data_IF_226440632483
#
_entry.id   IF_226440632483
#
_cell.length_a   1.000
_cell.length_b   1.000
_cell.length_c   1.000
_cell.angle_alpha   90.00
_cell.angle_beta   90.00
_cell.angle_gamma   90.00
#
_symmetry.space_group_name_H-M   'P 1'
#
loop_
_entity.id
_entity.type
_entity.pdbx_description
1 polymer ?
#
# COMPACT_ATOMS: atom_id res chain seq x y z
N UNK A 1 -39.04 65.27 3.12
CA UNK A 1 -38.19 64.67 5.04
C UNK A 1 -39.53 63.38 4.97
N UNK A 2 -38.79 61.93 4.99
CA UNK A 2 -39.69 61.11 4.76
C UNK A 2 -39.63 60.54 6.15
N UNK A 3 -40.85 59.87 7.01
CA UNK A 3 -40.96 59.79 8.32
C UNK A 3 -40.58 58.14 8.12
N UNK A 4 -42.04 57.67 7.25
CA UNK A 4 -42.31 56.40 7.23
C UNK A 4 -40.72 55.55 6.97
N UNK A 5 -39.88 55.74 6.26
CA UNK A 5 -39.63 55.10 5.40
C UNK A 5 -37.95 55.80 5.74
N UNK A 6 -36.85 54.76 7.06
CA UNK A 6 -35.96 55.40 7.31
C UNK A 6 -34.74 54.92 6.32
N UNK A 7 -34.44 55.23 4.78
CA UNK A 7 -33.79 54.80 3.99
C UNK A 7 -31.86 54.52 4.52
N UNK A 8 -31.60 55.30 5.50
CA UNK A 8 -30.13 55.75 5.99
C UNK A 8 -30.40 54.42 7.07
N UNK A 9 -30.97 53.81 7.88
CA UNK A 9 -31.01 52.84 8.55
C UNK A 9 -31.16 51.39 8.17
N UNK A 10 -31.99 50.96 6.46
CA UNK A 10 -32.41 50.06 5.83
C UNK A 10 -31.16 50.03 5.16
N UNK A 11 -30.00 50.68 4.68
CA UNK A 11 -28.59 50.73 4.13
C UNK A 11 -27.58 50.01 4.99
N UNK A 12 -28.01 50.88 6.14
CA UNK A 12 -26.76 50.11 7.31
C UNK A 12 -27.12 48.60 7.70
N UNK A 13 -28.96 48.49 7.80
CA UNK A 13 -29.06 47.15 7.99
C UNK A 13 -28.28 46.05 6.90
N UNK A 14 -28.83 46.35 5.90
CA UNK A 14 -28.73 45.87 4.71
C UNK A 14 -26.86 45.71 4.67
N UNK A 15 -26.27 46.37 4.96
CA UNK A 15 -24.94 46.12 4.90
C UNK A 15 -24.22 45.59 6.19
N UNK A 16 -25.08 46.30 7.19
CA UNK A 16 -24.68 44.68 8.45
C UNK A 16 -25.15 43.49 8.48
N UNK A 17 -26.25 43.44 7.51
CA UNK A 17 -25.90 41.65 7.32
C UNK A 17 -25.58 41.00 6.39
N UNK A 18 -25.15 41.66 5.16
CA UNK A 18 -23.69 41.34 4.98
C UNK A 18 -22.47 40.84 5.47
N UNK A 19 -21.90 41.97 5.89
CA UNK A 19 -20.97 41.51 7.08
C UNK A 19 -21.15 40.39 7.82
N UNK A 20 -22.14 40.98 8.50
CA UNK A 20 -22.09 39.57 9.74
C UNK A 20 -21.95 37.80 8.66
N UNK A 21 -22.70 37.81 7.51
CA UNK A 21 -22.54 36.93 6.69
C UNK A 21 -20.75 36.58 6.54
N UNK A 22 -20.66 37.37 5.95
CA UNK A 22 -19.18 37.60 5.64
C UNK A 22 -18.36 36.78 7.13
N UNK A 23 -18.43 37.33 8.31
CA UNK A 23 -17.89 37.18 9.53
C UNK A 23 -18.18 35.73 9.59
N UNK A 24 -19.59 35.34 9.75
CA UNK A 24 -19.90 33.56 10.00
C UNK A 24 -19.00 32.31 8.80
N UNK A 25 -18.55 33.43 7.61
CA UNK A 25 -17.51 32.40 6.54
C UNK A 25 -16.54 32.16 7.17
N UNK A 26 -16.01 33.55 7.46
CA UNK A 26 -14.43 33.51 8.26
C UNK A 26 -14.24 32.75 9.33
N UNK A 27 -15.13 32.85 10.49
CA UNK A 27 -15.43 31.91 11.21
C UNK A 27 -15.62 30.45 10.62
N UNK A 28 -16.42 29.92 10.17
CA UNK A 28 -15.89 28.65 9.26
C UNK A 28 -14.34 28.34 8.93
N UNK A 29 -13.86 29.10 8.05
CA UNK A 29 -12.81 29.28 7.48
C UNK A 29 -11.75 28.87 8.23
N UNK A 30 -11.51 29.47 9.50
CA UNK A 30 -10.68 29.69 10.74
C UNK A 30 -10.91 28.32 11.78
N UNK A 31 -11.98 28.16 11.50
CA UNK A 31 -12.40 26.73 12.20
C UNK A 31 -11.73 25.48 11.59
N UNK A 32 -12.42 25.57 10.64
CA UNK A 32 -12.24 23.86 9.74
C UNK A 32 -10.40 24.17 9.30
N UNK A 33 -9.81 25.24 8.99
CA UNK A 33 -8.47 25.15 8.58
C UNK A 33 -8.36 24.92 6.82
N UNK A 34 -9.81 25.21 6.17
CA UNK A 34 -10.32 24.81 4.95
C UNK A 34 -10.43 25.71 4.29
N UNK A 35 -10.11 26.65 2.96
CA UNK A 35 -10.44 27.68 2.30
C UNK A 35 -11.76 27.31 1.61
N UNK A 36 -12.15 25.97 1.29
CA UNK A 36 -12.97 25.55 0.32
C UNK A 36 -14.01 24.47 1.49
N UNK A 37 -15.16 24.71 2.36
CA UNK A 37 -16.18 23.88 2.96
C UNK A 37 -16.92 24.03 2.71
N UNK A 38 -17.73 24.41 1.75
CA UNK A 38 -19.18 24.51 0.41
C UNK A 38 -18.86 24.47 -0.87
N UNK A 39 -19.40 23.56 -1.88
CA UNK A 39 -19.33 23.83 -2.87
C UNK A 39 -19.63 25.13 -3.84
N UNK A 40 -20.19 25.90 -2.57
CA UNK A 40 -20.59 26.87 -2.72
C UNK A 40 -19.36 28.21 -2.79
N UNK A 41 -18.49 27.61 -2.32
CA UNK A 41 -17.20 28.61 -2.21
C UNK A 41 -16.33 28.79 -3.53
N UNK A 42 -15.60 27.13 -3.54
CA UNK A 42 -15.47 26.72 -5.30
C UNK A 42 -15.90 25.36 -5.59
N UNK A 43 -16.80 25.24 -6.71
CA UNK A 43 -16.96 23.78 -7.07
C UNK A 43 -15.99 23.35 -7.78
N UNK A 44 -15.73 24.01 -8.62
CA UNK A 44 -14.15 23.13 -9.29
C UNK A 44 -12.80 22.96 -8.07
N UNK A 45 -12.60 23.48 -7.51
CA UNK A 45 -11.54 23.66 -6.52
C UNK A 45 -11.88 22.48 -5.47
N UNK A 46 -13.61 21.98 -5.14
CA UNK A 46 -13.79 20.81 -4.46
C UNK A 46 -13.53 19.54 -5.42
N UNK A 47 -14.40 19.82 -6.78
CA UNK A 47 -14.08 18.89 -7.44
C UNK A 47 -12.82 17.80 -7.47
N UNK A 48 -11.73 18.91 -7.82
CA UNK A 48 -10.64 18.58 -7.61
C UNK A 48 -9.68 17.86 -6.21
N UNK A 49 -9.98 18.77 -5.29
CA UNK A 49 -9.89 18.10 -4.09
C UNK A 49 -10.67 16.64 -3.95
N UNK A 50 -11.66 16.21 -3.72
CA UNK A 50 -12.36 15.18 -3.84
C UNK A 50 -11.49 14.00 -5.04
N UNK A 51 -11.08 14.25 -5.67
CA UNK A 51 -10.46 13.61 -6.88
C UNK A 51 -8.73 13.14 -6.33
N UNK A 52 -8.42 14.55 -6.03
CA UNK A 52 -7.02 13.87 -5.09
C UNK A 52 -6.79 13.30 -4.00
N UNK A 53 -8.28 13.98 -2.52
CA UNK A 53 -8.09 12.84 -1.63
C UNK A 53 -8.11 11.25 -1.95
N UNK A 54 -8.97 11.16 -3.08
CA UNK A 54 -9.65 9.73 -3.24
C UNK A 54 -8.06 8.93 -3.54
N UNK A 55 -7.38 9.90 -4.67
CA UNK A 55 -5.93 9.27 -5.55
C UNK A 55 -5.04 8.98 -4.09
N UNK A 56 -5.19 9.92 -3.41
CA UNK A 56 -4.15 9.68 -2.20
C UNK A 56 -4.23 8.91 -1.05
N UNK A 57 -5.79 8.53 -0.78
CA UNK A 57 -6.39 7.23 0.04
C UNK A 57 -5.93 6.23 -0.62
N UNK A 58 -5.93 6.09 -2.12
CA UNK A 58 -5.84 5.16 -3.16
C UNK A 58 -4.36 4.89 -3.07
N UNK A 59 -3.06 5.63 -3.13
CA UNK A 59 -1.88 5.38 -3.18
C UNK A 59 -1.94 4.88 -1.98
N UNK A 60 -2.29 5.94 -0.39
CA UNK A 60 -1.83 5.17 0.91
C UNK A 60 -2.00 3.79 0.99
N UNK A 61 -3.11 2.85 0.40
CA UNK A 61 -3.73 1.40 0.37
C UNK A 61 -2.48 0.62 -0.71
N UNK A 62 -2.03 1.74 -1.81
CA UNK A 62 -1.29 0.12 -2.71
C UNK A 62 0.06 0.13 -2.00
N UNK A 63 0.25 1.33 -1.45
CA UNK A 63 2.17 0.92 -0.39
C UNK A 63 1.68 -0.02 0.52
N UNK A 64 0.83 0.25 1.22
CA UNK A 64 0.35 -0.88 2.41
C UNK A 64 -0.02 -2.24 1.37
N UNK A 65 -0.57 -2.65 0.03
CA UNK A 65 -0.43 -3.56 -0.44
C UNK A 65 0.97 -4.09 -1.15
N UNK A 66 1.79 -3.44 -1.04
CA UNK A 66 3.22 -3.10 -1.86
C UNK A 66 4.15 -3.51 -0.28
N UNK A 67 3.37 -3.33 0.86
CA UNK A 67 4.22 -3.78 2.18
C UNK A 67 3.88 -5.33 2.37
N UNK A 68 2.75 -5.38 2.33
CA UNK A 68 2.08 -6.85 2.22
C UNK A 68 2.74 -8.08 1.06
N UNK A 69 2.91 -7.26 -0.13
CA UNK A 69 3.58 -8.15 -0.83
C UNK A 69 5.16 -8.37 -0.68
N UNK A 70 6.02 -7.34 -0.13
CA UNK A 70 7.27 -7.34 0.38
C UNK A 70 7.64 -8.80 1.52
N UNK A 71 6.24 -8.73 2.26
CA UNK A 71 6.13 -9.60 3.30
C UNK A 71 5.62 -11.00 2.61
N UNK A 72 5.10 -10.69 1.72
CA UNK A 72 4.92 -12.25 1.09
C UNK A 72 5.85 -13.12 0.43
N UNK A 73 6.97 -12.23 -0.13
CA UNK A 73 8.29 -12.65 -0.56
C UNK A 73 8.96 -12.82 0.23
N UNK A 74 9.51 -12.01 1.41
CA UNK A 74 10.41 -12.62 2.50
C UNK A 74 9.97 -14.28 3.22
N UNK A 75 8.38 -13.74 3.14
CA UNK A 75 7.87 -15.23 3.67
C UNK A 75 8.30 -16.55 2.58
N UNK A 76 8.37 -16.25 1.56
CA UNK A 76 8.68 -17.37 0.63
C UNK A 76 9.97 -17.90 0.49
N UNK A 77 11.07 -16.62 0.60
CA UNK A 77 12.61 -16.38 0.90
C UNK A 77 12.72 -17.85 2.27
N UNK A 78 12.02 -17.02 2.88
CA UNK A 78 12.62 -18.29 4.34
C UNK A 78 12.70 -19.38 4.33
N UNK A 79 10.95 -20.02 3.42
CA UNK A 79 10.97 -21.41 2.88
C UNK A 79 11.92 -21.95 2.32
N UNK A 80 12.32 -20.99 1.10
CA UNK A 80 13.43 -21.47 -0.13
C UNK A 80 14.59 -21.89 1.20
N UNK A 81 14.96 -20.55 1.61
CA UNK A 81 16.43 -20.54 2.77
C UNK A 81 16.03 -21.80 3.21
N UNK A 82 15.49 -23.04 3.99
CA UNK A 82 15.37 -24.45 4.51
C UNK A 82 15.20 -25.24 3.88
N UNK A 83 14.83 -25.28 2.09
CA UNK A 83 14.98 -25.65 1.61
C UNK A 83 16.39 -26.15 0.74
N UNK A 84 17.09 -24.85 0.70
CA UNK A 84 18.32 -24.74 -0.29
C UNK A 84 19.74 -25.81 1.40
N UNK A 85 19.02 -25.54 2.66
CA UNK A 85 20.45 -25.92 3.46
C UNK A 85 19.65 -27.83 3.34
N UNK A 86 18.62 -28.13 3.29
CA UNK A 86 18.05 -29.30 2.91
C UNK A 86 19.08 -29.46 1.81
N UNK A 87 19.04 -29.53 0.56
CA UNK A 87 19.51 -29.61 -0.59
C UNK A 87 21.01 -29.64 -0.22
N UNK A 88 21.64 -28.81 0.15
CA UNK A 88 23.34 -28.72 0.56
C UNK A 88 23.25 -30.09 1.62
N UNK A 89 22.62 -30.40 2.37
CA UNK A 89 23.12 -31.68 3.33
C UNK A 89 22.67 -32.80 2.49
N UNK A 90 21.89 -33.13 1.16
CA UNK A 90 21.48 -34.23 0.91
C UNK A 90 23.26 -34.25 -0.20
N UNK A 91 23.47 -33.12 -0.82
CA UNK A 91 24.13 -32.93 -1.45
C UNK A 91 25.89 -33.87 -1.00
N UNK A 92 25.87 -33.17 0.15
CA UNK A 92 26.87 -33.85 1.32
C UNK A 92 27.10 -35.50 1.61
N UNK A 93 26.43 -35.94 1.87
CA UNK A 93 25.28 -36.92 2.19
C UNK A 93 25.49 -37.90 0.37
N UNK A 94 25.59 -37.23 -0.69
CA UNK A 94 25.42 -38.24 -1.99
C UNK A 94 27.41 -38.20 -2.16
N UNK A 95 27.98 -37.37 -2.03
CA UNK A 95 29.52 -37.14 -1.90
C UNK A 95 30.19 -37.75 -0.84
N UNK A 96 29.65 -38.33 0.57
CA UNK A 96 30.44 -38.96 0.79
C UNK A 96 29.76 -40.59 0.91
N UNK A 97 28.68 -41.06 -0.14
CA UNK A 97 27.96 -42.35 -0.33
C UNK A 97 28.91 -42.52 -1.44
N UNK A 98 29.13 -41.19 -2.48
CA UNK A 98 30.07 -41.92 -3.51
C UNK A 98 31.17 -42.07 -3.34
N UNK A 99 31.96 -42.43 -2.13
CA UNK A 99 33.21 -42.90 -1.97
C UNK A 99 33.61 -44.36 -1.80
N UNK A 100 34.04 -45.49 -2.63
CA UNK A 100 33.93 -46.81 -2.51
C UNK A 100 34.52 -47.27 -0.83
N UNK A 101 35.15 -46.47 -0.50
CA UNK A 101 35.30 -47.00 1.05
C UNK A 101 33.80 -47.58 2.17
N UNK A 102 32.74 -46.85 1.62
CA UNK A 102 31.45 -47.22 2.67
C UNK A 102 30.87 -48.78 2.14
N UNK A 103 30.60 -49.24 2.49
CA UNK A 103 29.64 -50.71 2.37
C UNK A 103 28.12 -50.15 2.13
N UNK A 104 27.57 -51.79 1.30
CA UNK A 104 26.25 -51.46 1.43
C UNK A 104 25.23 -50.66 2.19
N UNK A 105 25.82 -51.28 3.47
CA UNK A 105 25.32 -51.27 4.52
C UNK A 105 25.15 -49.76 4.80
N UNK A 106 26.52 -49.13 5.20
CA UNK A 106 26.59 -47.82 5.36
C UNK A 106 25.64 -46.57 4.44
N UNK A 107 25.46 -47.33 3.30
CA UNK A 107 25.21 -46.61 2.30
C UNK A 107 23.31 -46.90 2.28
N UNK A 108 22.83 -47.71 2.68
CA UNK A 108 21.81 -47.96 3.78
C UNK A 108 21.36 -47.08 4.37
N UNK A 109 22.17 -46.86 5.97
CA UNK A 109 22.27 -45.95 6.85
C UNK A 109 21.82 -44.63 6.41
N UNK A 110 23.09 -43.95 4.57
CA UNK A 110 22.93 -42.75 4.74
C UNK A 110 21.69 -42.49 3.89
N UNK A 111 21.09 -43.37 3.36
CA UNK A 111 19.88 -43.05 2.50
C UNK A 111 18.69 -43.20 3.40
N UNK A 112 18.31 -43.69 4.65
CA UNK A 112 17.35 -43.32 5.23
C UNK A 112 17.38 -42.19 5.76
N UNK A 113 18.51 -41.34 5.88
CA UNK A 113 18.82 -39.78 6.15
C UNK A 113 18.21 -39.23 4.99
N UNK A 114 18.95 -39.36 3.99
CA UNK A 114 18.32 -38.87 2.78
C UNK A 114 16.99 -39.05 2.52
N UNK A 115 16.18 -39.96 2.68
CA UNK A 115 14.38 -39.91 2.32
C UNK A 115 13.79 -39.32 3.54
N UNK A 116 14.41 -39.05 4.63
CA UNK A 116 13.85 -37.74 5.79
C UNK A 116 14.14 -36.90 5.29
N UNK A 117 15.07 -36.35 4.76
CA UNK A 117 15.37 -34.83 3.92
C UNK A 117 14.65 -34.69 2.86
N UNK A 118 14.33 -35.60 2.44
CA UNK A 118 13.26 -35.54 0.66
C UNK A 118 12.06 -35.05 1.33
N UNK A 119 11.70 -36.20 2.67
CA UNK A 119 10.36 -36.15 2.74
C UNK A 119 10.20 -34.90 3.80
N UNK A 120 11.21 -33.45 4.07
CA UNK A 120 11.39 -32.62 4.92
C UNK A 120 11.14 -31.71 3.69
N UNK A 121 11.56 -32.01 2.77
CA UNK A 121 11.97 -30.87 1.11
C UNK A 121 9.85 -30.98 0.75
N UNK A 122 9.44 -32.05 0.71
CA UNK A 122 8.13 -32.28 0.51
C UNK A 122 7.02 -31.02 1.59
N UNK A 123 7.35 -31.48 2.85
CA UNK A 123 6.76 -31.19 3.97
C UNK A 123 6.91 -29.72 4.08
N UNK A 124 7.76 -28.94 3.59
CA UNK A 124 8.27 -27.69 3.73
C UNK A 124 7.15 -26.91 2.47
N UNK A 125 7.11 -27.39 1.26
CA UNK A 125 7.04 -27.28 -0.04
C UNK A 125 5.11 -27.28 0.30
N UNK A 126 4.55 -28.49 0.79
CA UNK A 126 2.67 -28.47 0.56
C UNK A 126 2.87 -27.51 2.24
N UNK A 127 3.45 -27.56 3.44
CA UNK A 127 3.23 -26.91 4.29
C UNK A 127 3.59 -25.07 4.53
N UNK A 128 4.01 -24.54 3.46
CA UNK A 128 4.29 -23.02 3.37
C UNK A 128 2.89 -22.03 2.81
N UNK A 129 2.51 -22.02 3.67
CA UNK A 129 1.60 -21.17 3.87
C UNK A 129 1.42 -19.73 3.93
N UNK A 130 1.26 -18.39 3.19
CA UNK A 130 0.51 -16.92 3.43
C UNK A 130 -0.70 -17.07 3.16
N UNK A 131 -1.28 -16.46 4.27
CA UNK A 131 -2.64 -16.28 4.57
C UNK A 131 -3.71 -17.63 4.17
N UNK A 132 -3.28 -18.75 3.97
CA UNK A 132 -3.40 -19.89 4.14
C UNK A 132 -3.43 -20.68 2.67
N UNK A 133 -2.95 -19.54 1.49
CA UNK A 133 -2.54 -20.13 0.43
C UNK A 133 -1.29 -20.74 0.73
N UNK A 134 -0.73 -21.57 -0.03
CA UNK A 134 0.17 -22.55 -1.03
C UNK A 134 0.97 -22.23 -1.18
N UNK A 135 2.39 -21.53 -1.19
CA UNK A 135 2.98 -20.99 -2.00
C UNK A 135 4.15 -21.56 -3.09
N UNK A 136 4.28 -22.88 -2.24
CA UNK A 136 5.42 -23.21 -3.32
C UNK A 136 4.65 -24.93 -4.53
N UNK A 137 3.84 -24.96 -4.40
CA UNK A 137 2.84 -25.91 -4.85
C UNK A 137 2.74 -25.96 -6.24
N UNK A 138 3.48 -24.47 -7.12
CA UNK A 138 3.21 -24.24 -8.00
C UNK A 138 1.58 -23.57 -8.69
N UNK A 139 0.86 -23.30 -7.79
CA UNK A 139 0.05 -22.59 -8.07
C UNK A 139 -0.10 -21.29 -8.17
N UNK A 140 0.90 -20.18 -8.41
CA UNK A 140 1.59 -19.19 -8.48
C UNK A 140 2.43 -19.07 -9.91
N UNK A 141 2.65 -20.32 -10.12
CA UNK A 141 3.79 -20.31 -12.05
C UNK A 141 2.98 -19.90 -12.98
N UNK A 142 4.15 -19.46 -13.74
CA UNK A 142 3.49 -18.55 -15.00
C UNK A 142 3.07 -19.31 -15.80
N UNK A 143 3.30 -20.39 -16.03
CA UNK A 143 2.65 -22.03 -16.51
C UNK A 143 1.61 -23.12 -15.89
N UNK A 144 1.11 -21.80 -15.12
CA UNK A 144 -0.23 -22.64 -13.75
C UNK A 144 -1.28 -23.01 -14.65
N UNK A 145 -2.12 -24.38 -14.52
CA UNK A 145 -2.99 -25.26 -14.75
C UNK A 145 -4.26 -24.33 -14.65
N UNK A 146 -4.23 -23.53 -12.87
CA UNK A 146 -4.89 -22.86 -12.63
C UNK A 146 -5.20 -21.20 -13.68
N UNK A 147 -4.35 -20.89 -14.04
CA UNK A 147 -3.57 -19.16 -13.98
C UNK A 147 -4.44 -18.49 -13.23
N UNK A 148 -3.84 -18.30 -11.99
CA UNK A 148 -3.95 -18.62 -10.66
C UNK A 148 -2.82 -17.37 -10.53
N UNK A 149 -2.79 -16.37 -11.18
CA UNK A 149 -1.68 -15.13 -10.67
C UNK A 149 -1.41 -14.89 -9.56
N UNK A 150 -0.49 -14.19 -9.08
CA UNK A 150 -0.29 -13.50 -7.61
C UNK A 150 -0.20 -12.40 -8.28
N UNK A 151 -1.25 -11.49 -7.96
CA UNK A 151 -1.43 -10.22 -8.71
C UNK A 151 -1.17 -9.06 -7.41
N UNK A 152 -0.38 -8.34 -7.54
CA UNK A 152 -0.35 -6.98 -6.49
C UNK A 152 -1.17 -5.88 -6.89
N UNK A 153 -2.03 -5.06 -6.37
CA UNK A 153 -2.54 -3.62 -6.52
C UNK A 153 -1.89 -2.84 -6.06
N UNK A 154 -0.57 -2.11 -7.05
CA UNK A 154 0.31 -1.47 -6.69
C UNK A 154 0.33 0.14 -7.07
N UNK A 155 -1.04 0.69 -7.74
CA UNK A 155 -1.31 2.02 -7.73
C UNK A 155 -2.95 2.27 -7.70
N UNK A 156 -3.20 3.53 -7.37
CA UNK A 156 -4.76 3.85 -7.20
C UNK A 156 -5.75 3.77 -8.22
N UNK A 157 -5.44 3.62 -9.75
CA UNK A 157 -6.06 3.28 -10.27
C UNK A 157 -6.38 1.97 -11.37
N UNK A 158 -7.03 1.91 -12.23
CA UNK A 158 -7.40 0.49 -12.54
C UNK A 158 -6.23 0.26 -13.46
N UNK A 159 -6.05 -1.35 -13.28
CA UNK A 159 -4.84 -1.87 -13.95
C UNK A 159 -3.29 -1.53 -13.69
N UNK A 160 -3.57 -0.74 -12.60
CA UNK A 160 -1.70 -0.63 -12.12
C UNK A 160 -1.62 -1.41 -11.10
N UNK A 161 -1.43 -2.95 -11.47
CA UNK A 161 -0.95 -4.40 -10.63
C UNK A 161 0.56 -4.63 -11.25
N UNK A 162 1.38 -5.37 -10.61
CA UNK A 162 2.36 -6.11 -10.68
C UNK A 162 2.33 -7.57 -10.28
N UNK A 163 2.62 -8.13 -11.51
CA UNK A 163 2.48 -10.02 -11.39
C UNK A 163 3.76 -10.51 -10.58
N UNK A 164 3.89 -11.19 -9.69
CA UNK A 164 4.46 -12.10 -9.03
C UNK A 164 4.41 -13.67 -9.06
N UNK A 165 5.66 -14.16 -9.50
CA UNK A 165 5.83 -15.58 -10.08
C UNK A 165 6.52 -16.82 -9.43
N UNK A 166 5.80 -17.62 -8.53
CA UNK A 166 6.38 -18.59 -8.12
C UNK A 166 6.36 -20.07 -8.17
N UNK A 167 7.55 -20.70 -9.28
CA UNK A 167 7.75 -22.07 -9.45
C UNK A 167 7.46 -22.73 -8.41
N UNK A 168 7.13 -24.06 -9.07
CA UNK A 168 6.91 -25.24 -8.06
C UNK A 168 7.94 -25.63 -7.77
N UNK A 169 7.97 -26.03 -6.60
CA UNK A 169 9.63 -26.26 -5.29
C UNK A 169 9.06 -27.60 -4.63
N UNK A 170 8.23 -28.50 -4.84
CA UNK A 170 7.84 -29.62 -4.24
C UNK A 170 9.21 -30.43 -4.93
N UNK A 171 9.49 -31.82 -4.21
CA UNK A 171 10.18 -32.96 -4.19
C UNK A 171 10.56 -33.26 -5.75
N UNK A 172 9.25 -33.32 -5.81
CA UNK A 172 9.00 -34.10 -7.32
C UNK A 172 9.56 -33.07 -8.80
N UNK A 173 8.87 -31.71 -8.37
CA UNK A 173 9.55 -30.78 -9.28
C UNK A 173 11.23 -30.92 -9.33
N UNK A 174 11.84 -30.61 -8.04
CA UNK A 174 12.92 -30.67 -7.91
C UNK A 174 13.83 -31.75 -8.14
N UNK A 175 13.58 -32.86 -8.83
CA UNK A 175 13.80 -34.48 -9.35
C UNK A 175 14.43 -35.11 -8.27
N UNK A 176 13.65 -34.80 -7.01
CA UNK A 176 14.69 -35.85 -5.90
C UNK A 176 13.40 -37.09 -5.62
N UNK A 177 11.86 -36.89 -6.39
CA UNK A 177 11.60 -37.80 -6.74
C UNK A 177 11.15 -38.02 -7.72
N UNK A 178 11.22 -39.67 -8.07
CA UNK A 178 10.33 -40.09 -9.74
C UNK A 178 9.14 -39.51 -10.04
N UNK A 179 8.91 -39.43 -11.45
CA UNK A 179 7.28 -38.68 -11.72
C UNK A 179 6.73 -39.61 -11.74
N UNK A 180 5.38 -39.06 -11.50
CA UNK A 180 4.47 -40.01 -11.31
C UNK A 180 4.27 -41.17 -10.62
N UNK A 181 4.47 -41.66 -9.52
CA UNK A 181 3.55 -42.92 -8.54
C UNK A 181 3.97 -43.84 -8.43
N UNK A 182 5.70 -43.84 -8.82
CA UNK A 182 6.36 -44.57 -7.94
C UNK A 182 7.13 -44.02 -6.89
N UNK A 183 7.40 -44.74 -5.43
CA UNK A 183 7.64 -43.94 -4.84
C UNK A 183 9.42 -44.33 -4.58
N UNK A 184 9.76 -44.20 -5.61
CA UNK A 184 11.39 -43.88 -5.63
C UNK A 184 11.80 -42.83 -5.73
N UNK A 185 12.45 -42.64 -4.67
CA UNK A 185 13.37 -41.20 -3.87
C UNK A 185 14.51 -41.46 -4.46
N UNK A 186 15.37 -40.60 -4.91
CA UNK A 186 16.68 -40.96 -5.21
C UNK A 186 17.23 -41.59 -4.29
N UNK A 187 17.97 -42.66 -4.91
CA UNK A 187 18.43 -43.35 -4.08
C UNK A 187 20.11 -43.23 -3.90
N UNK A 188 21.01 -43.48 -2.99
CA UNK A 188 22.21 -43.11 -3.42
C UNK A 188 22.59 -44.72 -2.72
N UNK A 189 22.23 -45.57 -2.85
CA UNK A 189 22.47 -47.13 -2.76
C UNK A 189 23.88 -47.62 -3.35
N UNK A 190 23.95 -47.28 -4.80
CA UNK A 190 25.04 -47.47 -5.40
C UNK A 190 26.08 -46.39 -5.30
N UNK A 191 27.39 -46.34 -5.95
CA UNK A 191 28.21 -45.18 -6.29
C UNK A 191 27.50 -44.37 -7.34
N UNK A 192 27.70 -44.97 -8.65
CA UNK A 192 26.65 -44.33 -9.78
C UNK A 192 25.44 -43.84 -9.22
N UNK A 193 24.62 -44.47 -8.63
CA UNK A 193 23.43 -43.59 -8.61
C UNK A 193 23.49 -42.46 -7.78
N UNK A 194 24.65 -42.69 -6.65
CA UNK A 194 25.10 -41.08 -5.56
C UNK A 194 25.81 -39.65 -6.90
N UNK A 195 26.50 -40.62 -7.80
CA UNK A 195 27.14 -39.62 -8.65
C UNK A 195 26.22 -39.06 -9.22
N UNK A 196 24.69 -39.74 -9.96
CA UNK A 196 23.87 -39.43 -10.65
C UNK A 196 23.21 -37.98 -9.87
N UNK A 197 22.96 -38.41 -8.35
CA UNK A 197 22.10 -37.46 -7.15
C UNK A 197 22.66 -36.37 -7.08
N UNK A 198 24.14 -36.33 -7.53
CA UNK A 198 25.31 -35.18 -7.25
C UNK A 198 24.30 -33.91 -8.08
N UNK A 199 24.45 -34.11 -9.42
CA UNK A 199 24.03 -33.44 -10.65
C UNK A 199 22.73 -33.65 -10.43
N UNK A 200 21.54 -34.05 -9.87
CA UNK A 200 20.16 -33.78 -9.92
C UNK A 200 19.99 -32.81 -9.03
N UNK A 201 20.66 -32.78 -7.54
CA UNK A 201 20.66 -31.49 -6.86
C UNK A 201 21.57 -30.36 -7.10
N UNK A 202 22.66 -30.21 -7.63
CA UNK A 202 23.06 -29.02 -8.62
C UNK A 202 22.00 -28.56 -9.33
N UNK A 203 20.93 -29.46 -9.65
CA UNK A 203 20.01 -28.88 -10.81
C UNK A 203 19.16 -28.57 -10.25
N UNK A 204 18.38 -29.25 -9.33
CA UNK A 204 17.56 -28.19 -8.06
C UNK A 204 18.29 -27.34 -7.36
N UNK A 205 19.33 -26.94 -6.45
CA UNK A 205 20.35 -26.27 -6.31
C UNK A 205 20.13 -24.64 -7.61
N UNK A 206 20.47 -24.97 -8.88
CA UNK A 206 19.88 -23.82 -9.55
C UNK A 206 19.00 -23.22 -9.52
N UNK A 207 17.69 -24.17 -9.45
CA UNK A 207 16.32 -23.71 -9.94
C UNK A 207 16.10 -22.98 -8.66
N UNK A 208 16.25 -23.73 -7.13
CA UNK A 208 15.88 -22.64 -6.18
C UNK A 208 16.42 -21.30 -6.24
N UNK A 209 18.00 -21.46 -6.53
CA UNK A 209 19.00 -19.98 -6.41
C UNK A 209 18.40 -19.07 -7.33
N UNK A 210 17.51 -19.67 -8.67
CA UNK A 210 17.14 -18.68 -9.90
C UNK A 210 15.54 -18.42 -9.13
N UNK A 211 14.98 -19.07 -8.64
CA UNK A 211 13.78 -18.30 -7.74
C UNK A 211 14.01 -17.27 -6.84
N UNK A 212 14.95 -17.60 -5.97
CA UNK A 212 14.96 -16.75 -4.66
C UNK A 212 16.25 -14.96 -5.34
N UNK A 213 16.63 -15.31 -6.52
CA UNK A 213 17.00 -14.46 -6.96
C UNK A 213 15.72 -13.52 -7.76
N UNK A 214 15.10 -14.04 -8.56
CA UNK A 214 13.74 -13.74 -8.86
C UNK A 214 12.44 -12.78 -7.83
N UNK A 215 12.85 -13.30 -6.70
CA UNK A 215 12.21 -13.00 -5.53
C UNK A 215 12.89 -11.83 -4.93
N UNK A 216 13.95 -11.66 -5.07
CA UNK A 216 14.59 -10.61 -4.41
C UNK A 216 14.87 -9.50 -5.66
N UNK A 217 14.77 -9.74 -6.76
CA UNK A 217 14.47 -8.37 -8.04
C UNK A 217 12.93 -8.19 -7.95
N UNK A 218 12.39 -8.91 -7.39
CA UNK A 218 10.75 -8.58 -7.06
C UNK A 218 10.61 -7.72 -5.86
N UNK A 219 11.71 -8.07 -4.86
CA UNK A 219 11.64 -7.33 -3.60
C UNK A 219 11.95 -6.03 -3.92
N UNK A 220 13.59 -5.80 -4.57
CA UNK A 220 13.79 -4.29 -4.86
C UNK A 220 12.92 -3.44 -5.75
N UNK A 221 12.29 -3.95 -6.54
CA UNK A 221 11.18 -3.39 -7.35
C UNK A 221 10.01 -2.78 -6.64
N UNK A 222 9.44 -3.77 -5.68
CA UNK A 222 8.51 -3.49 -4.95
C UNK A 222 8.99 -2.22 -3.87
N UNK A 223 10.40 -2.28 -3.17
CA UNK A 223 10.54 -1.43 -2.57
C UNK A 223 10.70 0.32 -3.59
N UNK A 224 11.08 -0.29 -4.36
CA UNK A 224 11.43 0.98 -5.56
C UNK A 224 10.04 1.77 -5.77
N UNK A 225 8.90 1.04 -5.69
CA UNK A 225 7.71 1.20 -5.97
C UNK A 225 6.87 1.94 -4.99
N UNK A 226 7.18 1.24 -3.90
CA UNK A 226 6.87 2.05 -2.58
C UNK A 226 7.38 3.43 -2.69
N UNK A 227 8.62 3.29 -2.39
CA UNK A 227 9.32 4.97 -2.67
C UNK A 227 8.57 5.93 -4.14
N UNK A 228 8.22 5.75 -4.79
CA UNK A 228 7.66 6.28 -6.21
C UNK A 228 6.78 7.01 -5.33
N UNK A 229 5.16 5.67 -5.20
CA UNK A 229 4.20 6.07 -4.54
C UNK A 229 4.11 6.99 -2.98
N UNK A 230 5.16 6.65 -2.29
CA UNK A 230 5.25 7.95 -0.67
C UNK A 230 5.44 9.07 -1.46
N UNK A 231 6.24 9.29 -2.33
CA UNK A 231 6.61 10.72 -3.07
C UNK A 231 5.34 11.12 -3.44
N UNK A 232 4.59 10.28 -4.44
CA UNK A 232 3.22 10.71 -5.10
C UNK A 232 2.08 11.16 -4.63
N UNK A 233 2.38 10.23 -3.56
CA UNK A 233 1.09 10.50 -2.27
C UNK A 233 1.45 12.09 -1.44
N UNK A 234 2.86 12.59 -1.10
CA UNK A 234 3.23 13.72 -0.83
C UNK A 234 3.06 14.83 -1.86
N UNK A 235 3.15 14.49 -2.70
CA UNK A 235 3.37 15.93 -4.10
C UNK A 235 2.16 16.18 -4.21
N UNK A 236 0.58 15.09 -4.08
CA UNK A 236 -0.91 15.03 -4.30
C UNK A 236 -1.47 15.51 -2.90
N UNK A 237 -1.03 15.28 -2.09
CA UNK A 237 -0.76 16.03 -0.91
C UNK A 237 -0.78 17.30 -0.56
N UNK A 238 0.27 17.69 -1.15
CA UNK A 238 0.89 19.33 -1.77
C UNK A 238 0.07 19.88 -2.17
N UNK A 239 -0.06 19.50 -3.50
CA UNK A 239 -1.38 20.22 -4.05
C UNK A 239 -2.51 20.22 -3.48
N UNK A 240 -3.20 19.21 -3.03
CA UNK A 240 -4.50 19.44 -2.22
C UNK A 240 -4.70 20.51 -1.38
N UNK A 241 -3.40 20.65 -0.37
CA UNK A 241 -3.66 21.56 0.77
C UNK A 241 -3.59 22.73 0.03
N UNK A 242 -2.80 23.33 -1.43
CA UNK A 242 -3.02 24.60 -1.87
C UNK A 242 -3.75 24.54 -2.46
N UNK A 243 -4.96 23.98 -2.86
CA UNK A 243 -6.42 24.01 -3.48
C UNK A 243 -7.32 24.03 -2.46
N UNK A 244 -7.05 23.52 -0.88
CA UNK A 244 -8.36 23.31 -0.06
C UNK A 244 -7.51 24.15 1.42
N UNK A 245 -6.61 24.23 1.61
CA UNK A 245 -6.14 24.83 2.82
C UNK A 245 -6.28 26.42 3.12
N UNK A 246 -6.48 27.07 4.13
CA UNK A 246 -6.78 28.51 3.74
C UNK A 246 -5.40 28.98 4.92
N UNK A 247 -4.84 30.04 4.76
CA UNK A 247 -3.92 31.11 5.03
C UNK A 247 -4.30 31.54 6.25
N UNK A 248 -3.93 31.33 7.44
CA UNK A 248 -4.46 31.39 8.48
C UNK A 248 -4.76 32.89 8.85
N UNK A 249 -2.95 33.27 8.11
CA UNK A 249 -2.99 35.22 8.69
C UNK A 249 -3.74 36.05 8.13
N UNK A 250 -3.78 35.65 6.57
CA UNK A 250 -4.54 36.11 5.80
C UNK A 250 -6.29 36.08 6.19
N UNK A 251 -6.97 34.99 6.88
CA UNK A 251 -8.04 34.66 7.27
C UNK A 251 -8.92 35.27 8.78
N UNK A 252 -7.39 35.71 9.15
CA UNK A 252 -7.79 36.31 10.72
C UNK A 252 -7.81 37.86 10.31
N UNK A 253 -7.27 38.46 9.11
CA UNK A 253 -6.82 39.47 8.83
C UNK A 253 -8.23 40.21 8.82
N UNK A 254 -9.31 39.31 7.53
CA UNK A 254 -10.25 39.14 6.93
C UNK A 254 -11.02 39.34 7.79
N UNK A 255 -11.36 37.88 9.16
CA UNK A 255 -11.80 38.11 10.49
C UNK A 255 -12.36 39.53 11.51
N UNK A 256 -10.38 39.88 11.47
CA UNK A 256 -10.88 41.20 12.57
C UNK A 256 -11.60 42.74 11.01
N UNK A 257 -11.08 42.70 9.98
CA UNK A 257 -11.89 43.73 9.62
C UNK A 257 -12.97 43.54 9.51
N UNK A 258 -13.61 42.44 9.38
CA UNK A 258 -15.17 41.85 9.28
C UNK A 258 -15.74 42.55 10.96
N UNK A 259 -15.12 42.21 11.68
CA UNK A 259 -15.15 42.36 13.27
C UNK A 259 -15.76 43.78 13.63
N UNK A 260 -14.96 44.68 12.74
CA UNK A 260 -14.66 45.80 12.88
C UNK A 260 -15.94 46.78 12.49
N UNK A 261 -15.98 45.83 11.30
CA UNK A 261 -17.21 46.43 10.31
C UNK A 261 -18.42 46.21 11.23
N UNK A 262 -18.72 44.55 11.57
CA UNK A 262 -19.99 44.43 12.32
C UNK A 262 -20.06 45.72 13.31
N UNK A 263 -19.06 45.85 14.02
CA UNK A 263 -18.98 47.17 15.24
C UNK A 263 -19.55 48.37 14.69
N UNK A 264 -18.95 49.06 13.96
CA UNK A 264 -19.11 50.50 13.14
C UNK A 264 -20.30 50.18 12.46
N UNK A 265 -20.45 49.28 11.97
CA UNK A 265 -21.50 48.99 11.70
C UNK A 265 -23.63 49.18 12.42
N UNK A 266 -23.48 48.30 13.31
CA UNK A 266 -24.23 48.59 14.36
C UNK A 266 -24.34 49.85 14.99
N UNK A 267 -23.32 50.80 15.80
CA UNK A 267 -22.88 51.87 15.79
C UNK A 267 -23.75 53.01 14.87
N UNK A 268 -23.68 52.68 13.76
CA UNK A 268 -23.93 53.66 12.55
C UNK A 268 -25.09 53.32 12.14
N UNK A 269 -26.10 52.04 12.49
CA UNK A 269 -27.00 51.88 12.68
C UNK A 269 -28.34 52.51 13.75
N UNK A 270 -27.51 52.44 15.21
CA UNK A 270 -27.77 53.24 16.17
C UNK A 270 -28.41 54.46 15.86
N UNK A 271 -27.07 55.17 15.04
CA UNK A 271 -26.85 56.51 14.85
C UNK A 271 -28.18 57.05 13.82
N UNK A 272 -28.26 56.58 12.92
CA UNK A 272 -29.28 56.33 11.73
C UNK A 272 -30.80 56.10 12.23
N UNK A 273 -30.64 55.69 13.45
CA UNK A 273 -31.70 55.78 14.20
C UNK A 273 -32.40 57.01 15.13
N UNK A 274 -31.55 57.28 15.66
CA UNK A 274 -30.99 58.45 16.35
C UNK A 274 -31.47 59.64 15.96
N UNK A 275 -30.85 60.22 14.42
CA UNK A 275 -31.36 60.81 13.43
C UNK A 275 -32.76 61.52 13.02
N UNK A 276 -33.65 59.77 12.85
CA UNK A 276 -34.83 60.16 12.72
C UNK A 276 -35.39 60.49 13.73
N UNK A 277 -35.52 60.27 14.98
CA UNK A 277 -35.86 60.82 16.35
C UNK A 277 -35.88 62.32 16.45
N UNK A 278 -34.49 62.18 16.88
CA UNK A 278 -34.26 63.78 16.76
C UNK A 278 -34.69 64.82 16.22
N UNK A 279 -35.21 64.93 14.88
CA UNK A 279 -35.92 65.40 13.88
C UNK A 279 -37.48 65.53 14.46
N UNK A 280 -38.37 64.33 14.81
CA UNK A 280 -39.38 64.12 15.40
C UNK A 280 -39.46 64.90 16.42
N UNK A 281 -38.50 64.80 17.58
CA UNK A 281 -38.44 66.16 18.91
C UNK A 281 -38.19 67.44 18.31
N UNK A 282 -37.57 67.64 17.35
CA UNK A 282 -37.57 69.11 16.71
C UNK A 282 -38.42 70.08 16.39
N UNK A 283 -39.72 68.72 15.85
CA UNK A 283 -40.79 69.10 15.13
C UNK A 283 -42.30 69.28 16.13
N UNK A 284 -42.25 68.92 17.25
CA UNK A 284 -43.03 69.10 18.20
C UNK A 284 -42.82 69.99 19.35
#
# INVERSE_FOLDING_TARGET
MVINHNMSSMFANRTLGVTNSQLMGNLEKLSSGEKINRAGDDASGLAVSEKMRSQIRGLNQANRNIQNGITFILATEGYLGETTDILQRIRELSVQSANGIYSDEDRMQIQVEVSQLVAEVDRIASQAQFNGMNMLTGRFAENSATNNVMTFQVGANMDQRVQAFIGTMTATALGLKGAQGTDEQISISTPDLANMTIGTIDAALKSVSRQRADLGAYQNRFEMASNGIAVAAENMQGAESGIRDTDMASAMVEYTKNSILTQSGTAMLAQANSQSQNVLALLQ
#
